data_IF_119230898246
#
_entry.id   IF_119230898246
#
_cell.length_a   1.000
_cell.length_b   1.000
_cell.length_c   1.000
_cell.angle_alpha   90.00
_cell.angle_beta   90.00
_cell.angle_gamma   90.00
#
_symmetry.space_group_name_H-M   'P 1'
#
loop_
_entity.id
_entity.type
_entity.pdbx_description
1 polymer ?
#
# COMPACT_ATOMS: atom_id res chain seq x y z
N UNK A 1 2.19 4.08 -15.02
CA UNK A 1 2.51 3.81 -13.07
C UNK A 1 3.88 4.43 -13.47
N UNK A 2 4.32 4.31 -12.26
CA UNK A 2 5.84 4.30 -11.66
C UNK A 2 6.50 3.13 -11.49
N UNK A 3 7.55 2.97 -12.50
CA UNK A 3 7.96 2.05 -13.38
C UNK A 3 8.76 1.28 -11.57
N UNK A 4 8.43 0.43 -10.64
CA UNK A 4 9.36 -0.07 -9.88
C UNK A 4 10.55 -0.54 -10.08
N UNK A 5 11.59 -0.06 -9.39
CA UNK A 5 13.27 -0.16 -10.16
C UNK A 5 13.18 -1.27 -9.79
N UNK A 6 14.21 -1.94 -11.41
CA UNK A 6 14.38 -3.36 -11.29
C UNK A 6 14.93 -4.49 -10.26
N UNK A 7 15.62 -3.74 -9.43
CA UNK A 7 16.34 -3.90 -8.31
C UNK A 7 16.18 -3.58 -7.32
N UNK A 8 14.95 -3.96 -6.54
CA UNK A 8 14.87 -3.37 -5.20
C UNK A 8 15.88 -3.78 -3.98
N UNK A 9 16.54 -3.08 -2.90
CA UNK A 9 16.90 -3.39 -1.88
C UNK A 9 16.51 -4.67 -1.28
N UNK A 10 16.67 -5.62 -0.59
CA UNK A 10 16.22 -6.03 0.28
C UNK A 10 15.70 -5.42 1.69
N UNK A 11 14.64 -5.82 2.07
CA UNK A 11 14.36 -4.83 2.99
C UNK A 11 13.39 -5.88 3.64
N UNK A 12 13.55 -5.44 5.54
CA UNK A 12 12.60 -6.14 5.90
C UNK A 12 10.79 -5.35 5.92
N UNK A 13 10.80 -4.03 6.11
CA UNK A 13 9.69 -3.41 5.96
C UNK A 13 9.31 -2.70 4.64
N UNK A 14 8.23 -2.84 3.50
CA UNK A 14 7.98 -2.02 2.56
C UNK A 14 7.06 -1.10 3.09
N UNK A 15 6.44 0.30 2.84
CA UNK A 15 5.39 1.33 3.14
C UNK A 15 4.93 1.96 2.34
N UNK A 16 4.37 1.70 1.20
CA UNK A 16 3.62 2.62 -0.06
C UNK A 16 2.71 3.62 0.76
N UNK A 17 2.54 4.71 0.22
CA UNK A 17 1.83 5.95 1.24
C UNK A 17 0.86 6.75 -0.44
N UNK A 18 0.07 5.91 -0.87
CA UNK A 18 -0.72 6.55 -1.69
C UNK A 18 -0.17 6.89 -3.13
N UNK A 19 -1.25 7.01 -3.89
CA UNK A 19 -1.01 6.96 -5.80
C UNK A 19 -0.41 5.66 -6.21
N UNK A 20 -0.88 4.65 -5.86
CA UNK A 20 -0.69 3.39 -5.92
C UNK A 20 -1.02 3.33 -7.43
N UNK A 21 -2.19 3.76 -8.14
CA UNK A 21 -2.61 4.45 -9.48
C UNK A 21 -2.47 5.77 -9.96
N UNK A 22 -2.27 6.24 -10.97
CA UNK A 22 -2.67 6.90 -12.05
C UNK A 22 -4.33 7.49 -11.54
N UNK A 23 -4.81 6.60 -12.15
CA UNK A 23 -6.17 7.00 -12.68
C UNK A 23 -7.55 6.13 -11.89
N UNK A 24 -6.98 5.20 -10.33
CA UNK A 24 -7.90 4.74 -9.64
C UNK A 24 -8.40 3.55 -10.38
N UNK A 25 -7.88 2.62 -11.81
CA UNK A 25 -9.01 2.04 -12.13
C UNK A 25 -8.95 0.12 -11.93
N UNK A 26 -9.49 -0.67 -11.63
CA UNK A 26 -9.73 -1.37 -11.06
C UNK A 26 -8.74 -2.26 -11.90
N UNK A 27 -8.22 -2.26 -13.48
CA UNK A 27 -7.26 -2.67 -14.16
C UNK A 27 -5.97 -2.15 -13.22
N UNK A 28 -5.81 -0.81 -13.36
CA UNK A 28 -4.53 -0.20 -12.77
C UNK A 28 -4.08 -1.01 -11.37
N UNK A 29 -5.42 -0.93 -10.68
CA UNK A 29 -5.28 -1.07 -8.93
C UNK A 29 -4.65 -2.64 -8.76
N UNK A 30 -5.20 -3.62 -9.52
CA UNK A 30 -5.04 -5.42 -9.56
C UNK A 30 -3.67 -5.38 -10.26
N UNK A 31 -3.28 -4.64 -11.07
CA UNK A 31 -1.64 -4.81 -11.96
C UNK A 31 -0.40 -4.00 -10.54
N UNK A 32 -0.66 -2.79 -9.90
CA UNK A 32 -0.28 -2.41 -9.30
C UNK A 32 0.13 -3.25 -7.98
N UNK A 33 -0.96 -3.45 -7.52
CA UNK A 33 -0.66 -4.67 -6.34
C UNK A 33 -0.09 -5.75 -6.67
N UNK A 34 -0.27 -6.63 -8.33
CA UNK A 34 0.19 -7.59 -8.33
C UNK A 34 2.04 -7.20 -8.51
N UNK A 35 2.29 -6.24 -8.90
CA UNK A 35 3.98 -5.81 -9.20
C UNK A 35 4.27 -5.56 -7.38
N UNK A 36 3.52 -4.57 -6.88
CA UNK A 36 3.74 -4.55 -5.47
C UNK A 36 4.28 -5.57 -4.85
N UNK A 37 3.55 -6.89 -4.86
CA UNK A 37 3.40 -8.06 -4.20
C UNK A 37 5.09 -8.93 -4.71
N UNK A 38 5.45 -8.67 -5.66
CA UNK A 38 6.96 -9.03 -6.33
C UNK A 38 7.85 -8.76 -5.31
N UNK A 39 7.89 -7.40 -4.44
CA UNK A 39 8.95 -7.45 -3.64
C UNK A 39 9.23 -8.47 -2.66
N UNK A 40 10.38 -8.53 -2.21
CA UNK A 40 10.57 -9.57 -0.83
C UNK A 40 10.68 -8.38 -0.06
N UNK A 41 9.60 -8.29 1.31
CA UNK A 41 9.67 -7.56 2.55
C UNK A 41 9.31 -8.54 3.11
N UNK A 42 9.48 -8.58 4.73
CA UNK A 42 8.58 -9.26 5.39
C UNK A 42 7.46 -9.06 6.12
N UNK A 43 7.28 -7.84 5.62
CA UNK A 43 5.71 -6.91 5.81
C UNK A 43 5.51 -5.50 4.78
N UNK A 44 4.98 -5.44 4.20
CA UNK A 44 4.32 -4.57 3.41
C UNK A 44 2.84 -4.29 3.44
N UNK A 45 3.37 -2.90 3.95
CA UNK A 45 2.34 -2.07 4.31
C UNK A 45 2.00 -0.97 2.90
N UNK A 46 0.66 -0.62 2.77
CA UNK A 46 0.34 0.38 2.21
C UNK A 46 -1.02 1.28 2.91
N UNK A 47 -1.02 3.08 2.79
CA UNK A 47 -1.99 3.53 2.77
C UNK A 47 -2.37 3.94 1.53
N UNK A 48 -3.75 4.10 1.11
CA UNK A 48 -4.64 4.24 0.15
C UNK A 48 -4.34 6.32 0.08
N UNK A 49 -4.04 6.41 -1.51
CA UNK A 49 -4.33 7.68 -1.71
C UNK A 49 -5.68 8.52 -2.29
N UNK A 50 -5.58 9.25 -2.49
CA UNK A 50 -6.93 9.88 -3.27
C UNK A 50 -7.51 8.90 -4.69
N UNK A 51 -6.55 8.46 -5.11
CA UNK A 51 -6.87 7.66 -6.67
C UNK A 51 -7.56 5.99 -5.86
N UNK A 52 -7.36 5.42 -4.85
CA UNK A 52 -7.26 4.16 -4.61
C UNK A 52 -9.01 4.50 -3.59
N UNK A 53 -9.85 4.42 -4.45
CA UNK A 53 -11.61 4.76 -3.80
C UNK A 53 -11.52 3.64 -3.87
N UNK A 54 -11.43 2.24 -4.66
CA UNK A 54 -11.82 0.85 -4.74
C UNK A 54 -11.45 0.29 -3.59
N UNK A 55 -10.19 0.93 -3.14
CA UNK A 55 -9.50 0.29 -1.81
C UNK A 55 -10.45 0.12 -0.20
N UNK A 56 -11.62 0.73 -0.32
CA UNK A 56 -12.49 1.04 0.78
C UNK A 56 -13.13 -0.33 0.42
N UNK A 57 -13.55 -0.78 -0.44
CA UNK A 57 -14.14 -2.13 -0.63
C UNK A 57 -13.83 -3.38 -0.81
N UNK A 58 -14.49 -4.37 0.07
CA UNK A 58 -13.89 -5.09 0.59
C UNK A 58 -13.38 -6.25 -0.11
N UNK A 59 -13.61 -6.22 -1.23
CA UNK A 59 -12.92 -6.93 -2.78
C UNK A 59 -11.67 -6.51 -2.84
N UNK A 60 -11.33 -5.16 -2.85
CA UNK A 60 -10.06 -4.95 -3.11
C UNK A 60 -9.02 -5.01 -2.28
N UNK A 61 -9.33 -5.08 -0.84
CA UNK A 61 -8.81 -5.46 0.99
C UNK A 61 -8.54 -6.99 0.41
N UNK A 62 -9.43 -8.33 0.06
CA UNK A 62 -9.12 -9.31 -0.49
C UNK A 62 -7.85 -9.64 -1.26
N UNK A 63 -7.84 -8.90 -2.72
CA UNK A 63 -6.95 -8.70 -3.40
C UNK A 63 -5.64 -8.00 -2.95
N UNK A 64 -5.55 -7.22 -2.58
CA UNK A 64 -4.84 -6.51 -1.86
C UNK A 64 -3.74 -7.79 -0.83
N UNK A 65 -4.66 -8.60 -0.03
CA UNK A 65 -3.98 -9.54 1.03
C UNK A 65 -3.34 -10.61 0.47
N UNK A 66 -4.39 -10.84 -0.48
CA UNK A 66 -3.94 -12.57 -1.66
C UNK A 66 -2.24 -11.75 -2.07
N UNK A 67 -1.81 -10.30 -2.41
CA UNK A 67 -0.52 -10.12 -3.05
C UNK A 67 0.16 -9.96 -1.54
N UNK A 68 0.05 -10.32 -0.28
CA UNK A 68 0.97 -10.10 0.80
C UNK A 68 0.75 -8.50 1.09
N UNK A 69 -0.13 -7.49 0.60
CA UNK A 69 -0.25 -6.11 0.38
C UNK A 69 -1.11 -6.30 1.99
N UNK A 70 -0.77 -5.17 3.36
CA UNK A 70 -1.70 -4.91 4.09
C UNK A 70 -2.09 -3.88 4.18
N UNK A 71 -3.51 -2.80 3.99
CA UNK A 71 -3.51 -1.69 3.82
C UNK A 71 -4.05 -1.18 4.95
N UNK A 72 -3.41 -0.04 5.55
CA UNK A 72 -3.68 0.79 6.96
C UNK A 72 -4.86 1.79 6.22
N UNK A 73 -5.71 1.42 7.66
CA UNK A 73 -6.66 2.74 7.57
C UNK A 73 -6.20 3.47 8.52
N UNK A 74 -7.23 4.51 9.04
CA UNK A 74 -6.65 5.52 9.76
C UNK A 74 -6.73 4.75 11.68
N UNK A 75 -5.44 5.08 12.19
CA UNK A 75 -5.40 4.10 13.44
C UNK A 75 -4.05 4.33 13.81
N UNK A 76 -3.82 3.36 15.13
CA UNK A 76 -2.17 2.85 15.46
C UNK A 76 -1.91 1.53 15.29
N UNK A 77 -0.94 1.57 14.54
CA UNK A 77 -0.67 -0.28 14.66
C UNK A 77 0.62 -0.53 15.16
N UNK A 78 0.39 -1.80 16.07
CA UNK A 78 1.70 -2.41 16.78
C UNK A 78 2.34 -3.77 15.37
N UNK A 79 3.55 -3.62 14.77
CA UNK A 79 4.52 -4.88 14.42
C UNK A 79 5.11 -5.23 15.18
N UNK A 80 5.49 -6.40 15.16
CA UNK A 80 6.39 -7.16 15.31
C UNK A 80 7.12 -7.97 14.14
N UNK A 81 8.38 -7.89 13.96
CA UNK A 81 9.12 -8.74 12.50
C UNK A 81 9.55 -9.57 13.49
N UNK A 82 10.13 -11.01 12.43
CA UNK A 82 10.83 -11.55 13.15
C UNK A 82 12.26 -12.20 13.66
N UNK A 83 13.24 -10.63 13.09
CA UNK A 83 14.21 -9.97 13.94
C UNK A 83 14.22 -9.71 15.00
N UNK A 84 12.55 -9.87 15.97
CA UNK A 84 12.37 -9.60 17.29
C UNK A 84 12.35 -7.68 17.29
N UNK A 85 12.41 -6.97 16.65
CA UNK A 85 12.40 -5.18 16.08
C UNK A 85 10.59 -5.32 16.60
N UNK A 86 10.49 -4.43 17.43
CA UNK A 86 9.07 -4.01 16.91
C UNK A 86 8.22 -2.26 17.08
N UNK A 87 7.55 -2.08 16.32
CA UNK A 87 7.99 -0.59 16.03
C UNK A 87 6.07 -0.46 15.81
N UNK A 88 5.76 1.14 15.87
CA UNK A 88 4.68 1.92 15.98
C UNK A 88 4.23 2.73 15.03
N UNK A 89 3.33 2.48 13.87
CA UNK A 89 3.08 3.36 13.10
C UNK A 89 1.50 3.70 13.31
N UNK A 90 1.45 5.02 12.96
CA UNK A 90 0.11 5.61 12.83
C UNK A 90 -0.19 5.89 11.38
N UNK A 91 -1.10 5.43 10.78
CA UNK A 91 -1.68 5.38 9.14
C UNK A 91 -2.65 6.53 9.51
N UNK A 92 -3.12 7.63 8.61
CA UNK A 92 -3.54 8.80 8.23
C UNK A 92 -3.73 8.55 6.80
N UNK A 93 -4.99 7.72 6.83
CA UNK A 93 -5.24 7.78 4.85
C UNK A 93 -6.22 9.48 4.59
N UNK A 94 -6.22 10.32 5.48
CA UNK A 94 -6.93 11.57 4.90
C UNK A 94 -6.39 12.21 3.98
N UNK A 95 -6.95 11.91 2.71
CA UNK A 95 -7.09 12.83 1.31
C UNK A 95 -7.98 13.73 1.87
N UNK A 96 -8.11 15.26 1.66
CA UNK A 96 -8.73 15.87 1.37
C UNK A 96 -9.58 16.02 0.15
N UNK A 97 -10.95 16.34 -0.45
CA UNK A 97 -11.51 16.09 -1.81
C UNK A 97 -11.18 17.39 -2.05
N UNK A 98 -9.85 17.96 -2.96
CA UNK A 98 -9.70 18.62 -3.12
C UNK A 98 -8.54 18.33 -4.61
N UNK A 99 -9.63 18.86 -5.60
CA UNK A 99 -8.70 18.33 -7.22
C UNK A 99 -8.08 17.20 -7.48
N UNK A 100 -7.31 17.26 -8.79
CA UNK A 100 -7.09 16.06 -9.79
C UNK A 100 -5.78 15.79 -8.99
N UNK A 101 -4.97 16.61 -8.02
CA UNK A 101 -3.78 16.30 -7.67
C UNK A 101 -4.05 16.29 -6.17
N UNK A 102 -3.23 15.82 -5.90
CA UNK A 102 -3.32 15.11 -3.72
C UNK A 102 -1.95 14.61 -3.67
N UNK A 103 -0.77 14.61 -4.69
CA UNK A 103 0.41 15.01 -4.42
C UNK A 103 0.87 15.64 -5.67
#
# INVERSE_FOLDING_TARGET
>A
MAELPSNFPECDVLLHCGDLTEDGTPESTSSALKELGKMRAELMLAIAGNHETPLEKPFWLSQASKNGVTFLREGAYLFKLSSGATFRIYASQYTPVYGFSAF
#
